data_IF_560892347226
#
_entry.id   IF_560892347226
#
_cell.length_a   1.000
_cell.length_b   1.000
_cell.length_c   1.000
_cell.angle_alpha   90.00
_cell.angle_beta   90.00
_cell.angle_gamma   90.00
#
_symmetry.space_group_name_H-M   'P 1'
#
loop_
_entity.id
_entity.type
_entity.pdbx_description
1 polymer ?
#
# COMPACT_ATOMS: atom_id res chain seq x y z
N UNK A 1 14.82 2.63 12.01
CA UNK A 1 14.49 1.02 11.39
C UNK A 1 15.12 0.08 12.54
N UNK A 2 14.30 -0.37 13.37
CA UNK A 2 14.34 -1.74 13.82
C UNK A 2 14.74 -2.58 12.80
N UNK A 3 16.00 -3.76 13.15
CA UNK A 3 16.40 -4.55 12.01
C UNK A 3 15.03 -5.78 12.33
N UNK A 4 13.87 -5.67 11.93
CA UNK A 4 12.65 -6.82 11.85
C UNK A 4 13.19 -7.84 10.86
N UNK A 5 13.70 -8.90 11.19
CA UNK A 5 13.93 -10.10 9.97
C UNK A 5 12.72 -10.27 9.11
N UNK A 6 13.21 -10.04 7.60
CA UNK A 6 12.48 -10.38 6.42
C UNK A 6 12.72 -12.01 6.95
N UNK A 7 11.10 -12.46 6.56
CA UNK A 7 11.22 -13.57 6.28
C UNK A 7 10.49 -13.98 4.96
N UNK A 8 11.61 -15.01 4.62
CA UNK A 8 11.60 -15.76 3.21
C UNK A 8 11.43 -16.97 3.23
N UNK A 9 10.36 -17.83 2.60
CA UNK A 9 10.37 -19.27 3.04
C UNK A 9 11.45 -19.35 2.24
N UNK A 10 12.42 -20.28 3.42
CA UNK A 10 13.22 -21.43 2.62
C UNK A 10 13.35 -22.41 1.39
N UNK A 11 14.14 -22.04 0.36
CA UNK A 11 14.02 -22.70 -0.88
C UNK A 11 12.88 -21.61 -2.08
N UNK A 12 12.88 -20.80 -1.73
CA UNK A 12 12.02 -19.85 -2.86
C UNK A 12 12.87 -19.41 -3.82
N UNK A 13 12.66 -19.43 -5.06
CA UNK A 13 13.11 -18.75 -6.36
C UNK A 13 13.41 -18.04 -6.52
N UNK A 14 15.26 -17.40 -7.08
CA UNK A 14 15.03 -15.70 -7.44
C UNK A 14 14.09 -15.33 -7.86
N UNK A 15 13.47 -15.53 -8.70
CA UNK A 15 12.52 -15.13 -9.21
C UNK A 15 10.82 -14.52 -8.26
N UNK A 16 10.78 -15.34 -7.41
CA UNK A 16 9.76 -14.90 -6.33
C UNK A 16 10.78 -14.17 -5.39
N UNK A 17 11.52 -14.17 -4.57
CA UNK A 17 12.04 -13.28 -4.06
C UNK A 17 12.50 -11.72 -4.51
N UNK A 18 12.60 -11.21 -5.88
CA UNK A 18 12.74 -10.65 -6.39
C UNK A 18 10.98 -9.50 -6.31
N UNK A 19 10.54 -10.46 -6.87
CA UNK A 19 8.71 -10.30 -6.66
C UNK A 19 8.40 -9.97 -5.47
N UNK A 20 8.94 -9.88 -4.54
CA UNK A 20 8.74 -9.87 -2.82
C UNK A 20 9.20 -8.38 -2.59
N UNK A 21 10.68 -8.35 -3.00
CA UNK A 21 11.32 -7.20 -3.19
C UNK A 21 10.41 -5.73 -4.22
N UNK A 22 10.17 -6.27 -4.99
CA UNK A 22 8.68 -5.31 -5.71
C UNK A 22 8.14 -4.88 -5.23
N UNK A 23 7.02 -6.00 -4.72
CA UNK A 23 6.09 -5.37 -3.66
C UNK A 23 6.32 -4.65 -2.31
N UNK A 24 7.21 -4.77 -2.25
CA UNK A 24 7.61 -3.75 -0.27
C UNK A 24 7.97 -2.52 -1.15
N UNK A 25 8.85 -2.43 -2.16
CA UNK A 25 9.36 -1.02 -2.64
C UNK A 25 8.07 -0.52 -3.35
N UNK A 26 7.14 -0.76 -3.62
CA UNK A 26 5.90 -0.56 -4.59
C UNK A 26 4.78 -0.56 -3.69
N UNK A 27 4.63 -1.01 -2.79
CA UNK A 27 3.46 -0.82 -1.72
C UNK A 27 2.78 0.79 -1.54
N UNK A 28 3.60 1.65 -1.52
CA UNK A 28 3.14 2.94 -1.42
C UNK A 28 2.35 3.79 -2.39
N UNK A 29 1.97 2.60 -3.62
CA UNK A 29 1.00 2.98 -5.03
C UNK A 29 0.13 2.35 -4.62
N UNK A 30 -0.06 0.88 -4.19
CA UNK A 30 -1.12 0.55 -3.60
C UNK A 30 -1.77 1.23 -2.59
N UNK A 31 -1.23 1.82 -1.15
CA UNK A 31 -1.68 2.78 -0.40
C UNK A 31 -2.47 3.95 -1.07
N UNK A 32 -1.60 4.73 -1.93
CA UNK A 32 -2.10 5.94 -2.03
C UNK A 32 -3.27 6.05 -2.84
N UNK A 33 -3.12 4.49 -4.03
CA UNK A 33 -4.90 4.74 -4.45
C UNK A 33 -6.02 3.91 -3.17
N UNK A 34 -5.64 3.17 -2.91
CA UNK A 34 -6.76 2.63 -1.53
C UNK A 34 -7.14 4.12 -0.57
N UNK A 35 -6.14 4.90 -0.58
CA UNK A 35 -6.20 6.20 0.89
C UNK A 35 -7.68 7.03 0.09
N UNK A 36 -7.36 6.82 -1.56
CA UNK A 36 -7.94 7.84 -2.31
C UNK A 36 -9.60 6.67 -2.32
N UNK A 37 -9.19 5.70 -2.15
CA UNK A 37 -10.87 4.81 -2.36
C UNK A 37 -11.59 5.28 -1.43
N UNK A 38 -10.88 5.22 0.09
CA UNK A 38 -11.85 5.40 1.18
C UNK A 38 -12.63 6.69 1.03
N UNK A 39 -12.18 7.90 0.41
CA UNK A 39 -12.99 9.26 0.15
C UNK A 39 -13.98 8.68 -1.11
N UNK A 40 -14.07 7.77 -1.83
CA UNK A 40 -15.07 8.01 -2.68
C UNK A 40 -16.61 6.95 -2.36
N UNK A 41 -17.99 7.49 -2.62
CA UNK A 41 -18.84 7.35 -2.15
C UNK A 41 -19.16 6.12 -3.01
N UNK A 42 -18.82 5.90 -4.06
CA UNK A 42 -19.30 4.85 -4.97
C UNK A 42 -17.68 4.15 -5.15
N UNK A 43 -17.64 2.63 -4.80
CA UNK A 43 -16.29 2.27 -4.81
C UNK A 43 -15.58 1.98 -6.68
N UNK A 44 -14.66 2.24 -6.45
CA UNK A 44 -13.84 1.78 -8.18
C UNK A 44 -13.35 0.52 -8.37
N UNK A 45 -12.73 0.39 -6.96
CA UNK A 45 -11.86 -1.09 -6.92
C UNK A 45 -13.13 -2.26 -7.14
N UNK A 46 -12.27 -2.85 -7.86
CA UNK A 46 -12.95 -4.76 -8.27
C UNK A 46 -11.96 -4.97 -7.35
N UNK A 47 -10.70 -4.83 -6.76
CA UNK A 47 -10.26 -5.87 -5.36
C UNK A 47 -9.25 -4.95 -4.81
N UNK A 48 -8.90 -5.11 -3.60
CA UNK A 48 -7.95 -4.52 -2.88
C UNK A 48 -7.26 -5.66 -2.03
N UNK A 49 -5.95 -6.29 -1.90
CA UNK A 49 -5.57 -7.08 -0.85
C UNK A 49 -4.29 -7.32 -1.31
N UNK A 50 -3.72 -7.33 0.54
CA UNK A 50 -2.38 -7.23 0.66
C UNK A 50 -2.20 -8.99 1.14
N UNK A 51 -0.95 -8.95 0.66
CA UNK A 51 -0.23 -10.75 1.24
C UNK A 51 0.73 -10.14 2.25
N UNK A 52 0.93 -10.85 3.26
CA UNK A 52 1.87 -10.59 4.47
C UNK A 52 2.43 -12.08 5.01
N UNK A 53 3.70 -12.37 5.57
CA UNK A 53 4.33 -13.20 5.89
C UNK A 53 3.92 -13.09 7.08
N UNK A 54 3.14 -14.45 8.25
CA UNK A 54 3.34 -14.58 9.13
C UNK A 54 4.58 -15.83 9.90
N UNK A 55 4.64 -15.83 10.87
CA UNK A 55 5.71 -16.86 11.33
C UNK A 55 5.10 -17.40 12.69
N UNK A 56 5.62 -18.49 13.14
CA UNK A 56 5.53 -19.03 14.32
C UNK A 56 6.84 -20.25 14.56
N UNK A 57 7.14 -20.13 16.13
CA UNK A 57 7.93 -21.16 15.62
C UNK A 57 7.88 -22.63 16.68
N UNK A 58 7.41 -23.71 15.84
CA UNK A 58 7.37 -24.90 16.18
C UNK A 58 7.85 -25.75 16.09
N UNK A 59 8.15 -26.41 17.22
CA UNK A 59 9.15 -28.04 17.28
C UNK A 59 10.87 -27.22 17.44
N UNK A 60 11.26 -26.15 17.20
CA UNK A 60 12.11 -25.17 16.77
C UNK A 60 12.84 -25.17 15.25
N UNK A 61 11.78 -25.45 14.69
CA UNK A 61 11.45 -24.36 13.61
C UNK A 61 10.30 -23.24 13.35
N UNK A 62 10.88 -22.52 12.40
CA UNK A 62 10.56 -21.20 12.41
C UNK A 62 9.14 -21.64 10.48
N UNK A 63 8.04 -21.75 10.87
CA UNK A 63 7.12 -21.55 9.91
C UNK A 63 6.95 -20.20 9.46
N UNK A 64 6.47 -20.34 8.22
CA UNK A 64 5.98 -18.99 7.16
C UNK A 64 5.61 -19.24 6.57
N UNK A 65 4.56 -18.59 6.37
CA UNK A 65 2.94 -18.32 5.25
C UNK A 65 2.63 -17.61 5.61
N UNK A 66 2.11 -17.28 3.97
CA UNK A 66 2.18 -16.21 3.28
C UNK A 66 0.62 -16.07 2.78
N UNK A 67 -0.05 -15.23 3.61
CA UNK A 67 -1.55 -15.36 3.32
C UNK A 67 -2.26 -13.65 3.54
N UNK A 68 -3.54 -13.26 2.71
CA UNK A 68 -3.63 -12.54 2.01
C UNK A 68 -4.61 -11.79 3.15
N UNK A 69 -4.57 -10.34 3.79
CA UNK A 69 -5.57 -9.61 4.24
C UNK A 69 -6.19 -8.72 3.36
N UNK A 70 -7.09 -8.10 4.01
CA UNK A 70 -8.32 -6.93 3.41
C UNK A 70 -8.89 -5.93 4.44
N UNK A 71 -9.67 -4.98 3.89
CA UNK A 71 -10.21 -3.83 5.11
C UNK A 71 -8.62 -3.20 5.00
N UNK A 72 -7.82 -2.84 4.19
CA UNK A 72 -6.35 -2.72 4.55
C UNK A 72 -6.12 -1.10 5.17
N UNK A 73 -5.71 -1.13 6.11
CA UNK A 73 -4.94 0.61 6.80
C UNK A 73 -3.81 0.56 6.96
N UNK A 74 -2.96 1.35 6.55
CA UNK A 74 -1.76 1.83 7.04
C UNK A 74 -1.14 3.12 7.37
N UNK A 75 -0.44 3.04 8.66
CA UNK A 75 -0.27 4.59 9.31
C UNK A 75 1.01 4.96 8.62
N UNK A 76 1.83 4.54 7.74
CA UNK A 76 2.90 4.92 7.22
C UNK A 76 4.12 4.04 7.88
N UNK A 77 3.98 2.74 8.75
CA UNK A 77 5.02 2.28 9.06
C UNK A 77 4.66 0.48 9.36
N UNK A 78 3.04 0.52 9.51
CA UNK A 78 2.51 -1.14 9.86
C UNK A 78 1.10 -1.02 8.94
N UNK A 79 0.89 -1.64 8.49
CA UNK A 79 -0.44 -2.47 8.02
C UNK A 79 -1.32 -2.87 8.53
N UNK A 80 -2.70 -2.66 8.90
CA UNK A 80 -3.99 -3.13 9.94
C UNK A 80 -4.62 -3.67 8.80
N UNK A 81 -5.38 -4.70 9.00
CA UNK A 81 -6.44 -5.88 7.89
C UNK A 81 -7.29 -6.84 8.89
N UNK A 82 -7.91 -7.63 7.72
CA UNK A 82 -8.18 -8.69 8.82
C UNK A 82 -7.99 -9.98 7.76
N UNK A 83 -7.32 -11.09 8.43
CA UNK A 83 -6.97 -11.88 7.60
C UNK A 83 -8.18 -12.88 6.93
N UNK A 84 -7.95 -13.20 5.71
CA UNK A 84 -8.93 -13.72 4.85
C UNK A 84 -9.14 -15.43 4.19
N UNK A 85 -7.84 -15.77 4.87
CA UNK A 85 -7.46 -17.09 4.80
C UNK A 85 -6.88 -17.53 5.78
N UNK A 86 -7.69 -19.13 6.30
CA UNK A 86 -7.07 -20.12 7.09
C UNK A 86 -5.35 -20.54 6.75
N UNK A 87 -5.02 -20.76 7.97
CA UNK A 87 -3.55 -21.16 7.61
C UNK A 87 -3.47 -22.35 7.73
N UNK A 88 -2.74 -22.84 7.49
CA UNK A 88 -2.15 -24.59 7.16
C UNK A 88 -1.36 -25.49 8.82
N UNK A 89 -0.50 -24.59 8.79
CA UNK A 89 0.38 -25.01 9.84
C UNK A 89 0.47 -23.91 10.71
N UNK A 90 0.03 -22.82 10.97
CA UNK A 90 0.07 -22.04 11.90
C UNK A 90 -1.02 -21.83 13.16
N UNK A 91 -0.93 -21.90 14.37
CA UNK A 91 -1.72 -21.90 14.83
C UNK A 91 -1.97 -21.11 16.24
N UNK A 92 -1.12 -20.05 15.73
CA UNK A 92 -1.06 -18.64 16.15
C UNK A 92 -1.91 -17.03 15.60
N UNK A 93 -2.47 -17.55 14.60
CA UNK A 93 -3.76 -16.89 14.16
C UNK A 93 -4.62 -17.52 13.18
N UNK A 94 -5.65 -17.11 13.10
CA UNK A 94 -6.64 -17.23 12.19
C UNK A 94 -7.51 -16.40 11.25
N UNK A 95 -8.33 -17.44 10.08
CA UNK A 95 -9.21 -16.36 9.44
C UNK A 95 -10.59 -15.60 10.25
N UNK A 96 -10.26 -14.05 9.69
CA UNK A 96 -11.05 -13.55 10.79
C UNK A 96 -10.49 -12.55 11.65
N UNK A 97 -9.11 -13.02 11.52
CA UNK A 97 -8.36 -11.80 12.79
C UNK A 97 -7.84 -10.76 12.14
N UNK A 98 -7.98 -9.34 13.49
CA UNK A 98 -7.47 -8.26 13.12
C UNK A 98 -5.97 -8.34 13.00
N UNK A 99 -5.02 -8.07 12.45
CA UNK A 99 -3.44 -7.99 12.38
C UNK A 99 -2.89 -7.12 12.36
N UNK A 100 -2.27 -6.67 12.68
CA UNK A 100 -1.39 -5.22 13.04
C UNK A 100 0.69 -5.62 12.43
N UNK A 101 1.01 -5.49 11.26
CA UNK A 101 2.04 -6.04 10.70
C UNK A 101 2.82 -4.85 10.16
N UNK A 102 3.89 -5.33 10.35
CA UNK A 102 5.12 -4.01 9.74
C UNK A 102 5.32 -4.50 8.39
N UNK A 103 5.27 -2.84 7.57
CA UNK A 103 5.70 -2.92 6.40
C UNK A 103 6.04 -3.69 5.64
N UNK A 104 6.95 -4.28 6.39
CA UNK A 104 8.61 -5.03 5.44
C UNK A 104 8.13 -7.03 5.78
N UNK A 105 7.08 -7.09 5.90
CA UNK A 105 6.33 -8.46 6.12
C UNK A 105 5.58 -8.30 4.67
N UNK A 106 5.68 -7.68 4.10
CA UNK A 106 4.72 -7.52 2.45
C UNK A 106 5.25 -8.70 1.94
N UNK A 107 4.61 -9.58 1.27
CA UNK A 107 5.19 -10.59 0.17
C UNK A 107 4.51 -10.30 -1.27
N UNK A 108 3.41 -9.90 -1.22
CA UNK A 108 2.81 -9.21 -2.40
C UNK A 108 1.22 -8.15 -2.14
N UNK A 109 0.98 -7.19 -3.11
CA UNK A 109 -0.57 -6.89 -3.01
C UNK A 109 -1.25 -7.04 -4.20
N UNK A 110 -2.25 -6.59 -4.07
CA UNK A 110 -3.16 -6.57 -5.42
C UNK A 110 -3.57 -5.41 -5.32
N UNK A 111 -4.32 -4.54 -6.83
CA UNK A 111 -5.79 -3.93 -6.58
C UNK A 111 -6.08 -3.86 -7.93
N UNK A 112 -7.41 -4.35 -8.44
CA UNK A 112 -8.12 -4.24 -9.95
C UNK A 112 -8.89 -3.38 -9.85
N UNK A 113 -9.03 -2.57 -10.96
CA UNK A 113 -10.22 -1.50 -11.52
C UNK A 113 -10.27 -1.88 -12.99
N UNK A 114 -11.20 -1.65 -13.22
CA UNK A 114 -12.16 -1.96 -14.90
C UNK A 114 -11.13 -3.52 -14.99
N UNK A 115 -11.35 -3.90 -14.39
CA UNK A 115 -10.85 -5.89 -14.75
C UNK A 115 -9.55 -5.71 -14.72
N UNK A 116 -9.00 -4.60 -15.00
CA UNK A 116 -7.48 -4.60 -14.64
C UNK A 116 -6.24 -4.57 -13.81
N UNK A 117 -5.51 -5.36 -13.41
CA UNK A 117 -4.91 -5.16 -12.11
C UNK A 117 -3.58 -4.77 -12.22
N UNK A 118 -3.29 -4.11 -11.02
CA UNK A 118 -2.23 -3.24 -10.56
C UNK A 118 -0.96 -4.30 -9.58
N UNK A 119 0.31 -4.40 -9.32
CA UNK A 119 1.03 -5.34 -8.40
C UNK A 119 0.88 -6.63 -8.54
N UNK A 120 0.40 -7.60 -7.88
CA UNK A 120 0.47 -9.03 -8.18
C UNK A 120 2.20 -9.59 -7.90
N UNK A 121 2.80 -9.30 -7.69
CA UNK A 121 4.28 -9.33 -8.29
C UNK A 121 4.07 -10.95 -8.07
N UNK A 122 4.22 -11.34 -7.08
CA UNK A 122 4.01 -13.03 -6.86
C UNK A 122 3.53 -13.72 -7.85
N UNK A 123 2.04 -13.37 -8.27
CA UNK A 123 1.24 -14.10 -9.23
C UNK A 123 1.77 -13.35 -10.42
N UNK A 124 2.82 -12.51 -10.90
CA UNK A 124 3.41 -12.53 -12.11
C UNK A 124 4.81 -13.21 -12.45
N UNK A 125 5.39 -13.48 -11.20
CA UNK A 125 6.26 -13.87 -11.32
C UNK A 125 5.94 -15.76 -11.49
N UNK A 126 4.85 -16.06 -11.19
CA UNK A 126 4.63 -17.36 -11.10
C UNK A 126 3.87 -17.59 -12.62
N UNK A 127 3.17 -16.34 -13.06
CA UNK A 127 2.74 -16.22 -14.63
C UNK A 127 3.93 -16.52 -15.85
N UNK A 128 5.13 -16.16 -15.44
CA UNK A 128 6.25 -16.36 -16.07
C UNK A 128 6.78 -17.26 -16.35
N UNK A 129 6.32 -18.80 -15.22
CA UNK A 129 6.77 -20.08 -16.04
C UNK A 129 5.51 -20.40 -16.37
N UNK A 130 4.23 -19.60 -16.84
CA UNK A 130 3.33 -20.87 -17.33
C UNK A 130 3.37 -20.44 -19.14
N UNK A 131 2.54 -21.21 -19.88
CA UNK A 131 2.62 -21.09 -20.94
C UNK A 131 1.81 -19.91 -21.53
N UNK A 132 0.90 -19.69 -22.87
CA UNK A 132 -0.03 -18.43 -22.93
C UNK A 132 -0.94 -19.00 -22.43
N UNK A 133 -1.66 -20.60 -22.97
CA UNK A 133 -3.03 -21.35 -22.36
C UNK A 133 -2.98 -21.11 -20.47
N UNK A 134 -2.28 -21.37 -20.83
CA UNK A 134 -2.45 -21.54 -19.00
C UNK A 134 -2.69 -20.07 -17.98
N UNK A 135 -1.82 -19.41 -18.93
CA UNK A 135 -2.06 -17.45 -18.17
C UNK A 135 -3.88 -17.10 -18.76
N UNK A 136 -3.80 -17.17 -19.97
CA UNK A 136 -5.56 -17.04 -20.39
C UNK A 136 -6.07 -17.77 -19.03
N UNK A 137 -6.48 -19.23 -18.85
CA UNK A 137 -7.02 -19.81 -18.06
C UNK A 137 -7.37 -19.26 -17.00
N UNK A 138 -6.11 -19.05 -16.01
CA UNK A 138 -5.92 -17.83 -14.67
C UNK A 138 -6.78 -16.99 -14.56
N UNK A 139 -6.22 -15.96 -15.89
CA UNK A 139 -7.04 -14.69 -16.40
C UNK A 139 -8.97 -14.49 -16.16
N UNK A 140 -9.14 -16.04 -16.85
CA UNK A 140 -10.41 -16.37 -16.81
C UNK A 140 -10.73 -16.41 -15.39
N UNK A 141 -10.25 -17.60 -14.96
CA UNK A 141 -10.24 -18.25 -13.37
C UNK A 141 -10.57 -16.81 -12.12
N UNK A 142 -9.83 -15.63 -12.42
CA UNK A 142 -9.55 -14.82 -11.95
C UNK A 142 -11.02 -14.07 -12.17
N UNK A 143 -11.30 -14.02 -13.55
CA UNK A 143 -11.85 -12.94 -14.03
C UNK A 143 -11.47 -11.30 -14.31
N UNK A 144 -9.98 -11.17 -14.16
CA UNK A 144 -8.96 -10.16 -14.31
C UNK A 144 -8.17 -9.83 -15.21
N UNK A 145 -7.82 -9.25 -16.09
CA UNK A 145 -6.87 -8.88 -16.55
C UNK A 145 -5.29 -8.72 -15.99
N UNK A 146 -4.36 -9.86 -16.15
CA UNK A 146 -2.91 -9.42 -15.28
C UNK A 146 -2.24 -8.64 -16.43
N UNK A 147 -2.72 -8.54 -17.86
CA UNK A 147 -2.09 -8.22 -18.69
C UNK A 147 -0.50 -8.90 -19.24
N UNK A 148 0.94 -8.55 -19.63
CA UNK A 148 1.86 -8.87 -19.39
C UNK A 148 3.04 -9.41 -17.90
N UNK A 149 3.53 -10.39 -18.23
CA UNK A 149 4.49 -10.99 -16.51
C UNK A 149 5.41 -10.12 -16.31
N UNK A 150 5.67 -9.43 -17.67
CA UNK A 150 7.19 -8.19 -17.82
C UNK A 150 6.79 -7.17 -17.56
N UNK A 151 5.54 -6.61 -17.63
CA UNK A 151 5.75 -5.03 -17.51
C UNK A 151 4.23 -4.81 -16.58
N UNK A 152 4.87 -4.88 -15.32
CA UNK A 152 3.53 -4.77 -13.90
C UNK A 152 3.49 -3.38 -13.94
N UNK A 153 1.91 -3.01 -13.59
CA UNK A 153 1.35 -1.92 -13.56
C UNK A 153 1.56 -2.02 -11.67
N UNK A 154 1.86 -0.02 -11.43
CA UNK A 154 1.48 -0.12 -9.98
C UNK A 154 0.51 1.35 -9.63
N UNK A 155 0.18 2.12 -11.01
CA UNK A 155 -0.61 2.80 -10.71
C UNK A 155 -1.89 2.97 -11.83
N UNK A 156 -3.19 3.69 -11.45
CA UNK A 156 -4.16 3.96 -13.20
C UNK A 156 -3.73 4.40 -13.83
N UNK A 157 -3.88 4.21 -15.02
CA UNK A 157 -3.49 4.41 -16.62
C UNK A 157 -1.67 5.50 -16.24
N UNK A 158 -1.05 4.41 -15.99
CA UNK A 158 0.39 4.62 -15.83
C UNK A 158 0.80 5.06 -17.18
N UNK A 159 0.26 4.11 -18.00
CA UNK A 159 1.12 4.03 -19.40
C UNK A 159 0.25 5.40 -20.44
N UNK A 160 -1.03 5.81 -20.22
CA UNK A 160 -1.58 7.17 -20.62
C UNK A 160 -0.90 8.13 -20.33
N UNK A 161 -0.83 8.07 -18.80
CA UNK A 161 -0.27 8.74 -18.16
C UNK A 161 0.39 8.93 -17.37
N UNK A 162 2.20 8.75 -17.74
CA UNK A 162 3.06 8.40 -16.59
C UNK A 162 3.04 9.70 -15.52
N UNK A 163 2.88 10.90 -15.68
CA UNK A 163 2.66 11.77 -14.20
C UNK A 163 1.72 11.00 -13.40
N UNK A 164 1.00 9.94 -13.14
CA UNK A 164 0.33 9.42 -12.03
C UNK A 164 1.30 8.76 -11.33
N UNK A 165 2.22 8.40 -11.82
CA UNK A 165 3.41 7.53 -11.11
C UNK A 165 4.26 8.80 -10.20
N UNK A 166 3.90 9.89 -10.63
CA UNK A 166 4.46 11.24 -9.32
C UNK A 166 3.59 11.45 -8.43
N UNK A 167 2.33 11.43 -9.26
CA UNK A 167 1.07 11.91 -8.59
C UNK A 167 0.16 11.57 -8.87
N UNK A 168 -1.02 10.70 -7.85
CA UNK A 168 -2.69 10.49 -8.10
C UNK A 168 -3.33 11.64 -8.59
N UNK A 169 -4.08 11.46 -9.43
CA UNK A 169 -4.98 12.61 -10.41
C UNK A 169 -6.16 13.15 -9.37
N UNK A 170 -6.01 12.65 -8.37
CA UNK A 170 -7.49 12.84 -7.03
C UNK A 170 -6.63 13.84 -6.39
N UNK A 171 -5.55 13.55 -6.17
CA UNK A 171 -4.58 14.65 -4.86
C UNK A 171 -4.79 16.05 -6.04
N UNK A 172 -4.46 16.00 -7.63
CA UNK A 172 -4.59 17.43 -7.77
C UNK A 172 -6.06 17.80 -8.15
N UNK A 173 -7.38 17.09 -8.34
CA UNK A 173 -8.62 17.59 -8.62
C UNK A 173 -9.23 17.97 -7.28
N UNK A 174 -8.57 17.23 -5.80
CA UNK A 174 -9.41 17.65 -4.73
C UNK A 174 -8.89 19.08 -4.20
N UNK A 175 -7.76 19.98 -4.64
CA UNK A 175 -7.23 20.81 -4.17
C UNK A 175 -7.78 22.05 -3.75
N UNK A 176 -8.64 22.41 -4.56
CA UNK A 176 -9.85 23.54 -4.14
C UNK A 176 -10.89 23.40 -3.69
N UNK A 177 -11.31 21.88 -3.41
CA UNK A 177 -12.35 21.19 -2.22
C UNK A 177 -11.54 21.38 -1.13
N UNK A 178 -10.63 21.19 -0.88
CA UNK A 178 -9.73 20.72 0.17
C UNK A 178 -9.18 22.20 0.88
N UNK A 179 -9.08 23.27 0.05
CA UNK A 179 -8.65 24.66 0.58
C UNK A 179 -10.08 25.19 0.91
N UNK A 180 -11.27 25.50 0.67
CA UNK A 180 -12.07 25.78 0.80
C UNK A 180 -12.41 25.11 1.96
N UNK A 181 -13.04 23.89 2.26
CA UNK A 181 -12.93 23.00 3.35
C UNK A 181 -12.19 23.51 4.86
N UNK A 182 -11.22 23.51 4.58
CA UNK A 182 -9.85 24.05 5.53
C UNK A 182 -10.04 25.66 5.87
N UNK A 183 -10.66 26.44 5.16
CA UNK A 183 -10.83 27.57 5.24
C UNK A 183 -12.12 28.04 6.23
N UNK A 184 -13.15 26.98 5.94
CA UNK A 184 -14.16 26.91 6.36
C UNK A 184 -14.12 26.27 8.10
N UNK A 185 -13.08 25.55 8.01
CA UNK A 185 -13.08 24.30 9.41
C UNK A 185 -11.24 24.95 9.95
N UNK A 186 -11.15 26.10 10.23
CA UNK A 186 -9.58 26.59 10.40
C UNK A 186 -9.16 24.93 11.49
N UNK A 187 -9.72 24.86 12.39
CA UNK A 187 -9.29 24.20 13.27
C UNK A 187 -8.95 22.45 12.56
N UNK A 188 -9.12 22.03 11.93
CA UNK A 188 -8.93 20.92 11.31
C UNK A 188 -7.72 20.46 10.46
N UNK A 189 -6.78 21.90 10.27
CA UNK A 189 -5.75 22.03 9.32
C UNK A 189 -4.73 21.38 10.52
N UNK A 190 -4.85 21.58 11.46
CA UNK A 190 -3.43 20.88 12.34
C UNK A 190 -4.47 20.19 13.79
N UNK A 191 -5.74 19.46 13.51
CA UNK A 191 -6.51 18.73 14.04
C UNK A 191 -5.60 17.22 13.91
N UNK A 192 -5.22 16.87 15.17
CA UNK A 192 -4.95 15.98 15.20
C UNK A 192 -5.69 14.04 16.03
N UNK A 193 -5.26 13.04 14.77
CA UNK A 193 -6.30 12.10 15.59
C UNK A 193 -5.54 11.43 16.92
N UNK A 194 -6.12 10.33 17.58
CA UNK A 194 -5.65 10.10 18.76
C UNK A 194 -3.97 9.34 18.68
N UNK A 195 -3.59 9.11 17.75
CA UNK A 195 -2.07 8.94 17.59
C UNK A 195 -1.04 9.90 16.92
N UNK A 196 -1.67 11.03 17.33
CA UNK A 196 -1.23 12.83 16.63
C UNK A 196 -0.49 12.77 16.01
N UNK A 197 -1.61 11.84 14.33
CA UNK A 197 -1.44 12.03 13.31
C UNK A 197 -2.29 13.64 12.44
N UNK A 198 -1.90 14.26 12.30
CA UNK A 198 -2.13 15.50 11.46
C UNK A 198 -2.81 15.18 9.95
N UNK A 199 -3.59 15.97 8.96
CA UNK A 199 -3.71 15.73 7.67
C UNK A 199 -2.10 15.59 7.40
N UNK A 200 -1.09 16.78 7.43
CA UNK A 200 -0.35 16.57 6.54
C UNK A 200 0.41 15.12 7.03
N UNK A 201 0.80 14.82 7.88
CA UNK A 201 0.91 13.13 7.86
C UNK A 201 0.18 12.22 6.99
N UNK A 202 -0.72 12.21 7.00
CA UNK A 202 -2.04 11.36 6.42
C UNK A 202 -1.67 10.94 5.03
N UNK A 203 -1.42 12.60 4.34
CA UNK A 203 -1.02 13.04 2.51
C UNK A 203 0.43 12.62 2.55
N UNK A 204 1.19 13.29 3.14
CA UNK A 204 2.85 12.49 3.22
C UNK A 204 2.82 10.88 2.96
N UNK A 205 2.17 10.40 3.77
CA UNK A 205 2.22 9.00 3.36
C UNK A 205 1.36 8.28 2.50
N UNK A 206 0.53 9.25 1.69
CA UNK A 206 -0.24 9.16 0.86
C UNK A 206 0.25 9.34 -0.79
N UNK A 207 1.15 10.23 -0.44
CA UNK A 207 2.33 11.03 -1.58
C UNK A 207 1.66 12.09 -2.22
N UNK A 208 0.49 12.70 -1.29
CA UNK A 208 -0.13 13.84 -2.68
C UNK A 208 0.38 15.00 -2.06
N UNK A 209 1.18 15.18 -3.64
CA UNK A 209 2.33 16.66 -2.84
C UNK A 209 1.58 18.00 -3.20
N UNK A 210 0.54 17.86 -4.30
CA UNK A 210 -0.49 19.48 -4.44
C UNK A 210 -1.45 19.43 -3.26
N UNK A 211 -1.72 18.28 -2.50
CA UNK A 211 -2.87 18.51 -1.28
C UNK A 211 -1.42 19.04 -0.43
N UNK A 212 -0.54 18.49 -0.23
CA UNK A 212 0.83 18.44 0.79
C UNK A 212 1.28 20.29 0.71
N UNK A 213 1.19 20.62 -0.55
CA UNK A 213 1.51 22.41 -0.94
C UNK A 213 0.31 22.66 -0.13
N UNK A 214 -1.16 22.45 -0.49
CA UNK A 214 -2.03 23.74 -0.20
C UNK A 214 -2.17 23.39 1.47
N UNK A 215 -1.97 22.42 2.09
CA UNK A 215 -1.78 22.55 3.92
C UNK A 215 -0.59 23.60 4.11
N UNK A 216 0.41 23.45 3.70
CA UNK A 216 1.99 24.27 3.95
C UNK A 216 1.20 25.58 3.69
N UNK A 217 0.47 25.77 2.61
CA UNK A 217 0.18 27.21 1.79
C UNK A 217 -1.14 28.19 2.52
N UNK A 218 -1.51 27.13 3.79
CA UNK A 218 -2.57 27.52 4.50
C UNK A 218 -1.97 27.58 5.91
N UNK A 219 -1.03 27.37 6.30
CA UNK A 219 -0.54 27.75 7.34
C UNK A 219 -0.40 26.05 8.25
N UNK A 220 -0.26 24.65 7.89
CA UNK A 220 -0.10 23.38 8.27
C UNK A 220 1.00 23.40 9.09
N UNK A 221 1.58 23.17 10.53
CA UNK A 221 2.47 23.11 10.96
C UNK A 221 3.31 21.53 10.30
N UNK A 222 4.62 22.06 9.64
CA UNK A 222 5.19 21.22 9.01
C UNK A 222 6.34 20.12 10.24
N UNK A 223 6.68 20.73 11.22
CA UNK A 223 7.32 19.96 12.49
C UNK A 223 6.85 18.92 12.90
N UNK A 224 5.59 18.95 12.87
CA UNK A 224 4.04 18.43 14.11
C UNK A 224 4.73 17.09 14.25
N UNK A 225 4.46 16.40 15.12
CA UNK A 225 4.79 15.43 15.39
C UNK A 225 4.12 14.15 16.19
N UNK A 226 3.83 13.08 15.37
CA UNK A 226 2.83 11.81 15.76
C UNK A 226 3.40 11.39 17.59
N UNK A 227 2.72 10.88 18.19
CA UNK A 227 3.01 10.28 19.12
C UNK A 227 4.49 9.15 18.93
N UNK A 228 4.58 8.61 18.14
CA UNK A 228 5.76 7.97 17.78
C UNK A 228 7.26 9.05 17.38
N UNK A 229 6.83 10.72 17.48
CA UNK A 229 7.98 11.31 17.19
C UNK A 229 8.66 11.57 15.76
N UNK A 230 7.41 10.99 15.17
CA UNK A 230 7.44 11.24 13.53
C UNK A 230 6.73 12.53 12.94
N UNK A 231 7.60 13.38 11.70
CA UNK A 231 7.12 14.37 10.94
C UNK A 231 6.55 13.82 10.30
N UNK A 232 5.71 14.71 9.29
CA UNK A 232 5.22 14.36 7.61
C UNK A 232 6.60 14.03 6.67
N UNK A 233 7.74 14.66 7.22
CA UNK A 233 9.14 14.17 6.18
C UNK A 233 9.61 13.00 6.38
N UNK A 234 9.63 12.79 7.47
CA UNK A 234 10.04 11.11 8.24
C UNK A 234 9.42 10.26 7.22
N UNK A 235 7.80 10.35 7.39
CA UNK A 235 7.42 9.33 6.72
C UNK A 235 7.46 9.35 5.10
N UNK A 236 7.52 10.69 4.67
CA UNK A 236 7.93 11.14 2.88
C UNK A 236 9.51 9.94 2.92
N UNK A 237 10.15 10.06 3.36
CA UNK A 237 11.74 9.78 3.62
C UNK A 237 11.31 8.13 3.53
N UNK A 238 10.64 7.74 4.67
CA UNK A 238 10.59 5.93 4.45
C UNK A 238 10.09 5.44 3.30
N UNK A 239 8.68 6.26 3.15
CA UNK A 239 8.53 6.21 2.15
C UNK A 239 8.84 6.05 0.41
N UNK A 240 9.61 6.95 0.37
CA UNK A 240 10.28 7.20 -0.63
C UNK A 240 9.55 7.76 -1.82
N UNK A 241 8.78 9.15 -1.14
CA UNK A 241 8.30 10.26 -1.60
C UNK A 241 8.60 11.26 -2.08
N UNK A 242 9.79 11.03 -2.70
CA UNK A 242 11.30 12.15 -3.23
C UNK A 242 10.55 13.36 -3.59
N UNK A 243 9.61 13.62 -4.62
CA UNK A 243 8.53 14.63 -4.54
C UNK A 243 8.25 15.37 -3.92
N UNK A 244 7.82 15.00 -2.39
CA UNK A 244 7.48 15.15 -1.19
C UNK A 244 8.38 16.59 -0.77
N UNK A 245 9.89 15.86 -0.66
CA UNK A 245 10.94 16.15 0.24
C UNK A 245 11.51 17.94 -0.31
N UNK A 246 11.60 18.35 -0.94
CA UNK A 246 11.18 20.20 -1.19
C UNK A 246 10.06 20.80 -0.28
N UNK A 247 9.19 20.01 -0.37
CA UNK A 247 8.28 21.24 0.25
C UNK A 247 8.13 21.08 2.15
N UNK A 248 8.29 19.49 2.16
CA UNK A 248 8.79 19.46 3.67
C UNK A 248 9.73 19.42 4.62
#
# INVERSE_FOLDING_TARGET
MENTPIFFADGESQNMINAFEKAQETFKYFWRELSWEYRRIIPALDVACVKLAFTQDIEGETIVEHMWINEINFDGEKIKGILVNDPNDLTNVSNGDYVEIPINQISDWLFATQDKTYGGFTIQAMRSEMTETERQEHDDAWGLDFGDYNDILVAYEQKEKPENLTEHPMSINMKDSLANFIKENPNELNGEDEFGYTFLHREAIAGNSTIVKVLLDLGADKDAKTNANKTARDFAESLKWEHLLPLL
#
